data_IF_528663725404
#
_entry.id   IF_528663725404
#
_cell.length_a   1.000
_cell.length_b   1.000
_cell.length_c   1.000
_cell.angle_alpha   90.00
_cell.angle_beta   90.00
_cell.angle_gamma   90.00
#
_symmetry.space_group_name_H-M   'P 1'
#
loop_
_entity.id
_entity.type
_entity.pdbx_description
1 polymer ?
#
# COMPACT_ATOMS: atom_id res chain seq x y z
N UNK A 1 8.44 11.43 -0.01
CA UNK A 1 8.54 11.33 -1.70
C UNK A 1 9.05 9.73 -2.52
N UNK A 2 8.48 9.52 -3.45
CA UNK A 2 8.63 8.42 -3.73
C UNK A 2 9.57 8.60 -4.78
N UNK A 3 10.99 7.86 -4.92
CA UNK A 3 12.26 7.78 -5.69
C UNK A 3 12.00 7.55 -7.07
N UNK A 4 10.80 7.04 -7.11
CA UNK A 4 10.32 7.56 -8.96
C UNK A 4 9.87 8.01 -8.95
N UNK A 5 9.00 9.26 -8.16
CA UNK A 5 8.58 10.60 -8.44
C UNK A 5 9.29 11.81 -8.96
N UNK A 6 10.68 11.27 -8.13
CA UNK A 6 12.04 12.63 -8.53
C UNK A 6 12.23 12.04 -9.76
N UNK A 7 12.57 11.37 -10.11
CA UNK A 7 13.15 10.24 -11.49
C UNK A 7 11.83 11.16 -12.87
N UNK A 8 10.60 10.67 -12.39
CA UNK A 8 9.98 11.67 -13.28
C UNK A 8 9.21 12.86 -13.63
N UNK A 9 9.53 13.37 -12.38
CA UNK A 9 9.45 15.29 -12.29
C UNK A 9 11.07 15.76 -12.93
N UNK A 10 12.37 15.00 -12.85
CA UNK A 10 13.62 15.14 -13.57
C UNK A 10 13.28 15.18 -15.29
N UNK A 11 13.02 13.95 -15.59
CA UNK A 11 12.76 13.72 -17.02
C UNK A 11 11.03 14.81 -17.11
N UNK A 12 10.46 15.31 -17.14
CA UNK A 12 9.61 16.03 -17.32
C UNK A 12 10.23 17.74 -17.81
N UNK A 13 11.17 17.69 -16.28
CA UNK A 13 11.98 19.13 -16.48
C UNK A 13 12.83 19.39 -17.62
N UNK A 14 13.63 18.52 -17.67
CA UNK A 14 14.37 18.13 -19.14
C UNK A 14 13.98 17.97 -20.56
N UNK A 15 12.53 17.48 -20.68
CA UNK A 15 12.02 17.99 -21.77
C UNK A 15 11.46 19.13 -21.82
N UNK A 16 11.31 19.91 -21.16
CA UNK A 16 10.35 21.35 -21.16
C UNK A 16 11.22 22.67 -21.00
N UNK A 17 12.44 21.83 -20.93
CA UNK A 17 13.43 22.65 -19.95
C UNK A 17 13.81 24.00 -21.23
N UNK A 18 13.65 24.10 -22.63
CA UNK A 18 13.68 24.96 -23.81
C UNK A 18 12.74 25.49 -23.74
N UNK A 19 11.55 25.70 -23.36
CA UNK A 19 10.22 26.31 -23.29
C UNK A 19 10.33 27.15 -22.01
N UNK A 20 10.84 26.66 -20.77
CA UNK A 20 11.25 27.40 -19.38
C UNK A 20 12.18 28.37 -19.48
N UNK A 21 13.20 28.03 -20.48
CA UNK A 21 14.54 29.43 -20.46
C UNK A 21 14.19 30.26 -21.95
N UNK A 22 12.99 29.83 -21.66
CA UNK A 22 12.37 30.67 -23.81
C UNK A 22 13.02 31.07 -24.93
N UNK A 23 14.33 29.41 -25.13
CA UNK A 23 14.94 29.21 -26.28
C UNK A 23 14.00 29.08 -27.19
N UNK A 24 12.31 28.60 -26.92
CA UNK A 24 11.41 28.27 -28.16
C UNK A 24 10.89 29.36 -28.29
N UNK A 25 10.33 30.14 -28.66
CA UNK A 25 9.31 31.24 -28.73
C UNK A 25 7.68 30.66 -28.82
N UNK A 26 6.72 31.22 -28.17
CA UNK A 26 5.41 31.27 -28.13
C UNK A 26 4.79 30.35 -29.59
N UNK A 27 5.42 31.00 -30.60
CA UNK A 27 4.75 30.88 -32.05
C UNK A 27 4.93 29.20 -32.37
N UNK A 28 6.45 28.45 -32.01
CA UNK A 28 7.01 27.49 -32.76
C UNK A 28 6.82 26.63 -31.05
N UNK A 29 5.46 26.35 -30.11
CA UNK A 29 5.92 25.52 -28.76
C UNK A 29 4.83 24.73 -29.42
N UNK A 30 3.72 24.65 -30.64
CA UNK A 30 3.71 23.77 -31.36
C UNK A 30 4.22 22.56 -31.98
N UNK A 31 5.05 23.02 -32.75
CA UNK A 31 6.24 22.40 -33.57
C UNK A 31 6.90 21.52 -32.81
N UNK A 32 7.46 21.91 -31.49
CA UNK A 32 8.03 21.93 -30.53
C UNK A 32 7.60 20.40 -30.03
N UNK A 33 6.52 20.37 -29.85
CA UNK A 33 5.45 19.49 -29.26
C UNK A 33 5.26 17.93 -29.75
N UNK A 34 4.99 18.80 -31.34
CA UNK A 34 5.01 17.72 -32.05
C UNK A 34 6.26 16.82 -32.85
N UNK A 35 7.52 17.91 -32.34
CA UNK A 35 8.43 16.94 -32.57
C UNK A 35 8.88 15.98 -31.44
N UNK A 36 9.04 16.53 -30.28
CA UNK A 36 8.93 15.78 -29.38
C UNK A 36 7.94 14.27 -29.22
N UNK A 37 6.55 14.66 -29.70
CA UNK A 37 6.08 14.02 -29.71
C UNK A 37 5.95 12.16 -30.77
N UNK A 38 7.19 12.79 -31.57
CA UNK A 38 7.62 11.93 -32.70
C UNK A 38 8.60 11.38 -32.60
N UNK A 39 9.10 11.58 -31.48
CA UNK A 39 10.76 10.94 -30.93
C UNK A 39 10.61 9.56 -29.73
N UNK A 40 10.35 8.29 -29.98
CA UNK A 40 10.41 7.48 -29.03
C UNK A 40 11.61 7.62 -27.86
N UNK A 41 11.26 7.61 -26.66
CA UNK A 41 12.18 7.78 -25.45
C UNK A 41 11.98 7.07 -24.72
N UNK A 42 13.22 6.70 -23.72
CA UNK A 42 13.12 5.46 -22.46
C UNK A 42 12.48 6.61 -21.69
N UNK A 43 11.77 5.92 -20.86
CA UNK A 43 10.74 6.61 -19.94
C UNK A 43 11.45 6.10 -18.65
N UNK A 44 11.08 6.74 -17.29
CA UNK A 44 11.49 6.87 -16.29
C UNK A 44 11.40 5.20 -15.82
N UNK A 45 10.27 4.08 -16.34
CA UNK A 45 9.67 2.88 -15.59
C UNK A 45 10.19 2.14 -16.55
N UNK A 46 11.51 2.77 -17.58
CA UNK A 46 12.30 1.25 -18.31
C UNK A 46 11.50 0.91 -19.79
N UNK A 47 10.61 1.79 -19.85
CA UNK A 47 9.61 1.52 -21.01
C UNK A 47 10.00 2.25 -22.54
N UNK A 48 10.34 2.07 -23.51
CA UNK A 48 10.17 2.80 -24.46
C UNK A 48 9.21 3.30 -25.18
N UNK A 49 8.74 4.55 -25.49
CA UNK A 49 7.30 5.07 -25.81
C UNK A 49 6.98 6.19 -26.80
N UNK A 50 6.30 6.56 -27.30
CA UNK A 50 6.11 8.37 -27.49
C UNK A 50 5.23 8.50 -26.70
N UNK A 51 5.68 10.19 -26.15
CA UNK A 51 4.66 11.00 -25.33
C UNK A 51 3.69 11.49 -26.19
N UNK A 52 2.65 12.02 -26.17
CA UNK A 52 1.61 12.32 -27.08
C UNK A 52 1.61 14.04 -26.95
N UNK A 53 1.65 14.77 -27.58
CA UNK A 53 1.37 16.24 -27.72
C UNK A 53 0.66 16.57 -26.74
N UNK A 54 -0.49 16.03 -26.37
CA UNK A 54 -1.76 16.55 -25.54
C UNK A 54 -0.78 16.06 -23.52
N UNK A 55 -0.20 15.40 -23.97
CA UNK A 55 0.52 15.16 -22.75
C UNK A 55 1.42 15.99 -22.27
N UNK A 56 2.44 16.42 -23.22
CA UNK A 56 3.39 17.53 -23.22
C UNK A 56 2.74 18.42 -22.76
N UNK A 57 1.65 18.93 -23.01
CA UNK A 57 0.98 20.95 -23.12
C UNK A 57 0.49 20.25 -21.57
N UNK A 58 0.00 19.35 -20.78
CA UNK A 58 -0.61 19.06 -19.93
C UNK A 58 0.46 19.48 -18.87
N UNK A 59 1.53 18.69 -18.91
CA UNK A 59 2.73 18.63 -18.70
C UNK A 59 3.90 20.27 -18.22
N UNK A 60 3.87 21.06 -19.28
CA UNK A 60 3.99 22.18 -19.96
C UNK A 60 3.31 23.12 -19.00
N UNK A 61 1.60 23.17 -19.18
CA UNK A 61 0.73 23.91 -18.34
C UNK A 61 1.17 23.64 -16.53
N UNK A 62 1.16 23.12 -15.92
CA UNK A 62 1.50 22.31 -14.56
C UNK A 62 3.11 22.76 -14.59
N UNK A 63 3.97 22.99 -15.31
CA UNK A 63 5.01 23.62 -15.11
C UNK A 63 5.41 25.01 -14.75
N UNK A 64 4.80 25.68 -16.05
CA UNK A 64 4.33 27.10 -15.90
C UNK A 64 3.38 27.73 -14.79
N UNK A 65 2.19 26.52 -14.34
CA UNK A 65 1.32 27.47 -13.49
C UNK A 65 2.32 27.20 -11.81
N UNK A 66 3.00 25.53 -11.80
CA UNK A 66 2.78 25.41 -10.73
C UNK A 66 4.50 24.87 -10.38
N UNK A 67 5.41 25.37 -11.32
CA UNK A 67 6.67 25.38 -11.04
C UNK A 67 7.17 23.79 -11.20
N UNK A 68 8.09 23.18 -10.45
CA UNK A 68 9.01 22.15 -10.62
C UNK A 68 7.49 21.13 -9.76
N UNK A 69 7.10 21.77 -8.49
CA UNK A 69 6.60 21.32 -7.91
C UNK A 69 4.84 20.57 -8.90
N UNK A 70 4.54 21.06 -9.91
CA UNK A 70 3.73 20.99 -10.64
C UNK A 70 4.14 19.70 -11.67
N UNK A 71 5.11 19.40 -11.78
CA UNK A 71 6.24 18.01 -12.69
C UNK A 71 5.88 16.99 -11.72
N UNK A 72 5.67 16.78 -9.97
CA UNK A 72 5.59 15.08 -9.50
C UNK A 72 4.58 14.87 -9.93
N UNK A 73 4.51 13.70 -10.08
CA UNK A 73 3.07 12.59 -9.92
C UNK A 73 2.03 13.06 -9.06
N UNK A 74 1.34 13.75 -9.33
CA UNK A 74 -0.27 13.89 -8.25
C UNK A 74 -0.69 12.33 -8.23
N UNK A 75 -0.97 12.28 -6.64
CA UNK A 75 -1.51 10.90 -6.48
C UNK A 75 -3.52 11.24 -7.06
N UNK A 76 -4.21 10.17 -7.53
CA UNK A 76 -5.69 10.61 -7.71
C UNK A 76 -6.00 11.44 -6.40
N UNK A 77 -7.23 12.34 -6.28
CA UNK A 77 -7.83 12.76 -5.26
C UNK A 77 -8.75 11.48 -4.59
N UNK A 78 -8.74 10.75 -5.08
CA UNK A 78 -9.53 10.05 -4.80
C UNK A 78 -8.91 8.75 -4.27
N UNK A 79 -7.38 8.62 -4.46
CA UNK A 79 -6.92 7.36 -3.64
C UNK A 79 -6.98 7.56 -2.28
N UNK A 80 -7.24 6.04 -1.80
CA UNK A 80 -7.75 5.98 -0.83
C UNK A 80 -9.18 5.77 0.17
N UNK A 81 -9.94 7.04 -0.77
CA UNK A 81 -11.58 7.64 -0.56
C UNK A 81 -12.53 6.25 -0.57
N UNK A 82 -13.12 5.74 0.44
CA UNK A 82 -14.06 4.69 -0.01
C UNK A 82 -15.12 5.12 -1.30
N UNK A 83 -15.20 4.43 -2.04
CA UNK A 83 -16.75 4.88 -3.13
C UNK A 83 -17.71 5.44 -2.56
N UNK A 84 -18.25 6.36 -2.54
CA UNK A 84 -19.55 6.69 -2.12
C UNK A 84 -20.70 6.31 -1.32
N UNK A 85 -20.74 5.08 -2.40
CA UNK A 85 -21.80 3.88 -2.04
C UNK A 85 -21.22 3.20 -0.75
N UNK A 86 -20.03 3.08 -0.48
CA UNK A 86 -19.45 2.16 0.33
C UNK A 86 -19.12 2.86 2.00
N UNK A 87 -19.32 4.08 1.88
CA UNK A 87 -18.95 5.02 2.89
C UNK A 87 -19.73 4.72 4.09
N UNK A 88 -21.34 4.66 4.16
CA UNK A 88 -21.82 4.42 5.36
C UNK A 88 -21.87 2.85 6.31
N UNK A 89 -21.49 2.19 5.18
CA UNK A 89 -21.10 0.77 5.11
C UNK A 89 -19.67 0.47 6.09
N UNK A 90 -19.09 1.54 5.74
CA UNK A 90 -17.91 1.53 6.57
C UNK A 90 -17.67 1.74 7.90
N UNK A 91 -18.13 3.39 8.05
CA UNK A 91 -18.20 3.75 8.76
C UNK A 91 -19.60 2.62 9.99
N UNK A 92 -20.17 2.35 9.59
CA UNK A 92 -20.98 1.33 10.64
C UNK A 92 -20.05 -0.02 11.00
N UNK A 93 -19.43 -0.43 10.21
CA UNK A 93 -18.21 -1.29 10.61
C UNK A 93 -17.06 -0.78 11.65
N UNK A 94 -16.58 0.89 12.01
CA UNK A 94 -16.05 1.01 12.57
C UNK A 94 -16.80 1.31 14.28
N UNK A 95 -17.73 1.71 13.75
CA UNK A 95 -18.90 1.88 15.20
C UNK A 95 -19.01 0.52 15.65
N UNK A 96 -18.97 -0.68 14.99
CA UNK A 96 -19.21 -1.62 15.49
C UNK A 96 -17.70 -2.35 16.29
N UNK A 97 -17.04 -1.47 15.86
CA UNK A 97 -15.52 -2.47 16.28
C UNK A 97 -15.19 -1.40 16.91
N UNK A 98 -15.52 -0.07 17.55
CA UNK A 98 -15.30 0.98 19.12
C UNK A 98 -16.21 0.43 19.94
N UNK A 99 -17.52 0.11 19.65
CA UNK A 99 -18.61 -0.50 20.50
C UNK A 99 -18.00 -1.96 21.21
N UNK A 100 -17.13 -2.73 20.64
CA UNK A 100 -16.52 -3.98 20.98
C UNK A 100 -15.16 -3.96 20.40
N UNK A 101 -14.37 -3.97 20.91
CA UNK A 101 -12.75 -3.76 20.16
C UNK A 101 -12.22 -5.35 19.42
N UNK A 102 -12.91 -6.50 20.52
CA UNK A 102 -12.23 -7.65 20.26
C UNK A 102 -13.21 -8.57 19.31
N UNK A 103 -13.85 -8.09 18.40
CA UNK A 103 -15.21 -8.77 17.43
C UNK A 103 -14.11 -8.90 16.76
N UNK A 104 -14.57 -9.76 15.58
CA UNK A 104 -13.62 -9.90 14.33
C UNK A 104 -14.33 -9.54 13.42
N UNK A 105 -13.62 -9.91 11.98
CA UNK A 105 -13.93 -9.06 10.79
C UNK A 105 -15.30 -10.11 10.44
N UNK A 106 -15.27 -11.60 10.54
CA UNK A 106 -16.45 -12.48 10.34
C UNK A 106 -17.72 -11.71 11.51
N UNK A 107 -17.48 -11.80 11.96
CA UNK A 107 -18.93 -11.01 13.08
C UNK A 107 -19.23 -9.75 12.35
N UNK A 108 -18.57 -8.82 12.49
CA UNK A 108 -18.59 -7.59 11.64
C UNK A 108 -19.10 -7.41 10.46
N UNK A 109 -18.42 -8.29 9.32
CA UNK A 109 -19.48 -8.89 8.18
C UNK A 109 -20.88 -9.51 8.51
N UNK A 110 -20.97 -10.32 9.19
CA UNK A 110 -22.13 -10.52 9.23
C UNK A 110 -23.48 -9.57 9.67
N UNK A 111 -22.84 -8.56 10.64
CA UNK A 111 -23.66 -7.83 11.26
C UNK A 111 -23.78 -6.67 9.73
N UNK A 112 -22.91 -6.69 9.45
CA UNK A 112 -22.94 -5.58 7.46
C UNK A 112 -24.20 -6.27 6.70
N UNK A 113 -23.76 -7.69 6.80
CA UNK A 113 -24.68 -8.40 5.83
C UNK A 113 -26.42 -8.23 6.16
N UNK A 114 -26.38 -8.08 7.19
CA UNK A 114 -27.83 -8.21 8.33
C UNK A 114 -28.23 -6.74 7.45
N UNK A 115 -27.63 -5.74 7.92
CA UNK A 115 -27.89 -4.12 7.94
C UNK A 115 -27.98 -3.71 6.46
N UNK A 116 -26.82 -4.70 5.69
CA UNK A 116 -26.80 -3.91 4.47
C UNK A 116 -27.02 -4.31 3.02
N UNK A 117 -27.19 -6.23 3.13
CA UNK A 117 -27.34 -6.57 2.42
C UNK A 117 -25.98 -7.38 1.74
N UNK A 118 -24.90 -6.74 2.44
CA UNK A 118 -23.43 -7.36 1.48
C UNK A 118 -22.51 -6.78 2.72
N UNK A 119 -21.59 -7.42 2.61
CA UNK A 119 -19.85 -7.29 3.53
C UNK A 119 -19.01 -6.79 2.70
N UNK A 120 -17.91 -6.51 2.99
CA UNK A 120 -16.42 -6.34 3.09
C UNK A 120 -15.40 -7.06 2.72
N UNK A 121 -14.72 -7.27 1.95
CA UNK A 121 -13.59 -7.96 1.83
C UNK A 121 -12.55 -7.80 2.90
N UNK A 122 -11.93 -8.56 3.99
CA UNK A 122 -11.28 -8.62 4.70
C UNK A 122 -10.01 -7.32 4.66
N UNK A 123 -9.00 -7.04 3.61
CA UNK A 123 -8.61 -6.58 3.08
C UNK A 123 -9.08 -4.92 3.25
N UNK A 124 -9.97 -4.73 3.01
CA UNK A 124 -10.38 -3.27 2.61
C UNK A 124 -10.94 -2.52 4.10
N UNK A 125 -11.68 -3.99 4.58
CA UNK A 125 -12.16 -3.77 6.14
C UNK A 125 -10.94 -3.14 7.32
N UNK A 126 -9.91 -4.00 7.08
CA UNK A 126 -8.92 -3.89 7.99
C UNK A 126 -8.21 -2.49 7.20
N UNK A 127 -8.05 -1.88 6.07
CA UNK A 127 -7.36 -1.12 6.09
C UNK A 127 -8.12 0.20 6.46
N UNK A 128 -9.09 0.04 6.44
CA UNK A 128 -10.31 1.33 6.68
C UNK A 128 -10.52 1.23 8.74
N UNK A 129 -10.47 0.33 8.96
CA UNK A 129 -10.38 0.55 10.83
C UNK A 129 -8.86 0.99 10.76
N UNK A 130 -7.82 0.75 10.45
CA UNK A 130 -6.44 1.02 10.70
C UNK A 130 -6.23 2.50 10.24
N UNK A 131 -7.28 3.15 9.36
CA UNK A 131 -7.26 4.41 8.94
C UNK A 131 -7.96 5.13 9.76
N UNK A 132 -9.33 4.74 10.56
CA UNK A 132 -10.00 5.53 11.40
C UNK A 132 -9.74 4.73 12.93
N UNK A 133 -8.10 4.67 13.16
CA UNK A 133 -7.84 4.37 14.19
C UNK A 133 -8.76 3.10 15.19
N UNK A 134 -9.51 2.25 14.38
CA UNK A 134 -10.37 1.35 15.54
C UNK A 134 -9.97 0.15 15.05
N UNK A 135 -8.74 -0.27 15.87
CA UNK A 135 -7.99 -1.18 15.37
C UNK A 135 -7.33 -1.42 17.32
N UNK A 136 -7.59 -3.13 17.39
CA UNK A 136 -7.71 -3.93 18.42
C UNK A 136 -6.50 -3.18 19.74
N UNK A 137 -5.33 -2.63 19.14
CA UNK A 137 -4.39 -1.97 20.23
C UNK A 137 -4.73 -0.40 20.32
N UNK A 138 -5.07 0.35 19.49
CA UNK A 138 -5.82 1.62 19.52
C UNK A 138 -6.84 2.23 20.55
N UNK A 139 -7.38 0.59 20.24
CA UNK A 139 -8.65 0.87 21.39
C UNK A 139 -8.66 0.03 22.92
N UNK A 140 -7.39 0.28 23.04
CA UNK A 140 -7.09 -0.64 24.40
C UNK A 140 -7.08 -1.92 24.66
N UNK A 141 -7.20 -2.72 23.68
CA UNK A 141 -7.07 -3.96 23.30
C UNK A 141 -5.71 -4.70 23.48
N UNK A 142 -4.42 -4.09 24.52
CA UNK A 142 -3.20 -4.55 24.85
C UNK A 142 -3.33 -6.07 25.64
N UNK A 143 -2.92 -7.00 25.28
CA UNK A 143 -2.36 -7.99 26.05
C UNK A 143 -0.95 -7.32 25.89
N UNK A 144 -0.80 -7.00 28.05
CA UNK A 144 0.15 -6.62 27.91
C UNK A 144 1.09 -8.18 28.18
N UNK A 145 1.96 -8.05 27.15
CA UNK A 145 3.25 -9.62 27.13
C UNK A 145 3.61 -9.29 28.40
N UNK A 146 3.29 -10.27 29.16
CA UNK A 146 3.91 -10.24 30.60
C UNK A 146 5.52 -11.39 29.84
N UNK A 147 6.50 -10.53 30.10
CA UNK A 147 7.71 -11.02 29.91
C UNK A 147 8.55 -11.13 31.43
N UNK A 148 8.00 -12.30 32.04
CA UNK A 148 8.67 -12.80 33.33
C UNK A 148 10.24 -13.06 32.88
N UNK A 149 11.62 -13.05 33.48
CA UNK A 149 12.39 -13.43 33.87
C UNK A 149 12.15 -15.26 34.29
N UNK A 150 12.17 -16.00 33.41
CA UNK A 150 12.19 -17.23 33.68
C UNK A 150 13.43 -18.47 35.12
N UNK A 151 13.08 -18.02 36.05
CA UNK A 151 14.36 -18.34 37.65
C UNK A 151 13.31 -19.56 38.23
N UNK A 152 14.79 -20.21 38.98
CA UNK A 152 14.84 -20.67 40.22
C UNK A 152 15.71 -20.79 41.06
N UNK A 153 15.31 -20.68 42.79
CA UNK A 153 15.77 -20.72 43.44
C UNK A 153 17.38 -21.24 43.58
N UNK A 154 17.06 -22.24 43.02
CA UNK A 154 17.97 -23.46 43.03
C UNK A 154 18.42 -24.47 41.90
N UNK A 155 19.68 -24.90 41.96
CA UNK A 155 19.86 -25.33 40.78
C UNK A 155 19.44 -27.01 40.76
N UNK A 156 19.19 -27.57 39.70
CA UNK A 156 18.30 -28.89 39.82
C UNK A 156 16.73 -28.46 40.08
N UNK A 157 15.71 -27.22 40.38
CA UNK A 157 14.47 -27.13 40.80
C UNK A 157 13.68 -27.32 40.00
N UNK A 158 14.24 -27.25 38.34
CA UNK A 158 13.17 -27.82 37.29
C UNK A 158 13.97 -28.43 36.21
N UNK A 159 13.79 -29.40 35.70
CA UNK A 159 13.98 -30.09 34.17
C UNK A 159 12.74 -30.00 33.40
N UNK A 160 13.76 -29.38 32.24
CA UNK A 160 12.41 -29.11 30.93
C UNK A 160 12.40 -30.53 29.64
N UNK A 161 12.19 -31.12 29.34
CA UNK A 161 12.40 -32.08 28.47
C UNK A 161 11.23 -31.62 27.54
N UNK A 162 12.33 -31.28 26.62
CA UNK A 162 11.46 -31.22 25.08
C UNK A 162 11.74 -32.65 24.08
N UNK A 163 10.95 -32.90 23.45
CA UNK A 163 10.81 -34.00 22.36
C UNK A 163 10.01 -33.88 21.04
N UNK A 164 11.31 -34.02 20.21
CA UNK A 164 11.76 -33.95 19.00
C UNK A 164 11.03 -35.30 18.21
N UNK A 165 10.13 -35.37 17.48
CA UNK A 165 9.77 -36.62 16.83
C UNK A 165 10.40 -36.39 15.91
N UNK A 166 11.78 -37.38 15.50
CA UNK A 166 12.73 -37.72 14.71
C UNK A 166 12.37 -38.02 13.60
N UNK A 167 13.12 -37.70 12.25
CA UNK A 167 12.56 -37.93 10.71
C UNK A 167 12.38 -39.58 10.73
N UNK A 168 10.88 -39.94 10.33
CA UNK A 168 10.76 -41.11 10.04
C UNK A 168 11.95 -41.87 9.23
N UNK A 169 12.15 -43.16 9.82
CA UNK A 169 13.32 -43.69 9.07
C UNK A 169 12.51 -45.13 7.94
N UNK A 170 13.20 -44.78 6.96
CA UNK A 170 12.80 -45.23 5.56
C UNK A 170 13.44 -46.55 5.92
N UNK A 171 13.07 -47.79 6.14
CA UNK A 171 13.72 -48.90 5.19
C UNK A 171 13.05 -49.57 3.94
N UNK A 172 13.49 -50.03 2.81
CA UNK A 172 13.14 -50.54 1.56
C UNK A 172 12.10 -49.87 1.11
N UNK A 173 11.96 -48.51 1.10
CA UNK A 173 11.36 -47.28 0.38
C UNK A 173 10.42 -47.17 1.53
N UNK A 174 10.00 -47.68 2.51
CA UNK A 174 8.59 -47.61 3.76
C UNK A 174 8.88 -47.33 4.88
N UNK A 175 8.36 -46.15 5.09
CA UNK A 175 8.64 -45.25 6.63
C UNK A 175 7.98 -46.56 7.62
N UNK A 176 8.68 -46.80 8.68
CA UNK A 176 9.25 -48.04 10.01
C UNK A 176 9.00 -47.33 11.30
N UNK A 177 7.98 -47.83 11.50
CA UNK A 177 8.15 -47.14 13.43
C UNK A 177 9.17 -47.69 13.96
N UNK A 178 9.82 -47.16 14.56
CA UNK A 178 10.90 -47.93 15.62
C UNK A 178 10.34 -47.34 16.93
N UNK A 179 9.76 -48.44 17.93
CA UNK A 179 9.50 -48.69 19.40
C UNK A 179 10.81 -48.51 20.16
N UNK A 180 10.41 -47.38 20.27
CA UNK A 180 12.03 -46.94 21.51
C UNK A 180 11.34 -47.60 22.95
#
# INVERSE_FOLDING_TARGET
>A
MDRDDQTWAVFRCSLLSPLLLGEIPQAEREAYFRKLAAEERLLPNGQRKCVSVRTLRRWWKRLRDEGVAGTFRRARSDRNRPRANQQALLDRAVELKKEQPRRSDVVINRILKQEFGRGVPRSTLYRHLHREGATRRKLGVRQQKIRCRWTRDQVGALWVGDFEHGPPVVHQGRAVSIAV
#
